data_IF_956644293600
#
_entry.id   IF_956644293600
#
_cell.length_a   1.000
_cell.length_b   1.000
_cell.length_c   1.000
_cell.angle_alpha   90.00
_cell.angle_beta   90.00
_cell.angle_gamma   90.00
#
_symmetry.space_group_name_H-M   'P 1'
#
loop_
_entity.id
_entity.type
_entity.pdbx_description
1 polymer ?
#
# COMPACT_ATOMS: atom_id res chain seq x y z
N UNK A 1 -20.60 -42.69 -61.78
CA UNK A 1 -19.85 -42.53 -60.70
C UNK A 1 -19.94 -41.54 -59.88
N UNK A 2 -21.03 -41.17 -58.62
CA UNK A 2 -21.61 -40.43 -58.65
C UNK A 2 -22.31 -40.80 -57.11
N UNK A 3 -21.13 -41.55 -56.15
CA UNK A 3 -21.62 -41.60 -54.81
C UNK A 3 -20.45 -41.29 -53.88
N UNK A 4 -19.44 -40.48 -54.40
CA UNK A 4 -18.14 -39.85 -53.09
C UNK A 4 -18.16 -38.66 -52.81
N UNK A 5 -19.31 -37.86 -53.17
CA UNK A 5 -19.56 -36.54 -52.77
C UNK A 5 -20.43 -36.29 -51.46
N UNK A 6 -21.30 -37.41 -51.71
CA UNK A 6 -22.20 -36.99 -50.09
C UNK A 6 -21.76 -37.35 -48.90
N UNK A 7 -20.80 -38.29 -48.92
CA UNK A 7 -20.28 -38.76 -47.80
C UNK A 7 -19.78 -38.13 -46.94
N UNK A 8 -18.74 -37.31 -47.73
CA UNK A 8 -17.64 -36.50 -47.09
C UNK A 8 -18.00 -35.50 -46.13
N UNK A 9 -19.29 -34.76 -47.13
CA UNK A 9 -20.16 -33.60 -46.47
C UNK A 9 -20.78 -33.69 -45.00
N UNK A 10 -21.02 -35.16 -45.32
CA UNK A 10 -21.49 -35.40 -43.88
C UNK A 10 -20.67 -36.03 -42.34
N UNK A 11 -19.07 -36.72 -42.85
CA UNK A 11 -18.42 -36.58 -42.02
C UNK A 11 -17.87 -34.85 -41.49
N UNK A 12 -18.04 -34.21 -42.11
CA UNK A 12 -17.61 -32.39 -41.57
C UNK A 12 -18.34 -32.55 -40.97
N UNK A 13 -19.46 -32.21 -41.27
CA UNK A 13 -20.80 -31.60 -40.62
C UNK A 13 -20.70 -32.58 -38.87
N UNK A 14 -20.42 -33.93 -39.01
CA UNK A 14 -20.89 -34.17 -37.90
C UNK A 14 -19.40 -34.29 -36.64
N UNK A 15 -17.95 -33.87 -37.14
CA UNK A 15 -16.70 -33.49 -36.82
C UNK A 15 -16.80 -32.02 -36.45
N UNK A 16 -17.54 -31.13 -37.19
CA UNK A 16 -17.77 -29.56 -36.42
C UNK A 16 -18.68 -29.56 -35.16
N UNK A 17 -19.71 -30.55 -35.55
CA UNK A 17 -20.60 -30.45 -34.19
C UNK A 17 -19.81 -31.34 -33.17
N UNK A 18 -18.74 -32.59 -33.22
CA UNK A 18 -18.74 -32.85 -32.36
C UNK A 18 -17.18 -31.88 -31.07
N UNK A 19 -16.47 -30.70 -32.13
CA UNK A 19 -15.75 -29.68 -32.10
C UNK A 19 -16.70 -28.90 -31.09
N UNK A 20 -17.64 -28.49 -31.64
CA UNK A 20 -18.65 -27.39 -31.10
C UNK A 20 -19.22 -27.98 -29.26
N UNK A 21 -19.84 -29.29 -29.53
CA UNK A 21 -20.01 -30.05 -27.94
C UNK A 21 -18.74 -30.26 -27.44
N UNK A 22 -17.60 -30.32 -28.01
CA UNK A 22 -16.42 -30.53 -27.44
C UNK A 22 -15.79 -29.75 -26.54
N UNK A 23 -15.33 -28.39 -27.74
CA UNK A 23 -14.91 -26.89 -27.09
C UNK A 23 -16.41 -26.35 -25.96
N UNK A 24 -17.56 -26.64 -26.42
CA UNK A 24 -18.49 -26.08 -25.29
C UNK A 24 -18.62 -26.79 -24.14
N UNK A 25 -18.40 -27.95 -23.90
CA UNK A 25 -18.64 -28.62 -22.68
C UNK A 25 -17.00 -28.34 -21.80
N UNK A 26 -16.04 -28.37 -22.77
CA UNK A 26 -14.87 -28.32 -22.48
C UNK A 26 -14.47 -26.94 -21.46
N UNK A 27 -15.22 -25.74 -22.41
CA UNK A 27 -15.25 -24.07 -21.69
C UNK A 27 -16.07 -24.13 -20.48
N UNK A 28 -16.82 -25.12 -20.06
CA UNK A 28 -18.12 -25.05 -19.31
C UNK A 28 -17.62 -25.78 -17.73
N UNK A 29 -16.77 -26.40 -17.92
CA UNK A 29 -15.91 -27.60 -17.00
C UNK A 29 -14.89 -26.79 -16.41
N UNK A 30 -14.18 -25.98 -16.97
CA UNK A 30 -13.19 -24.48 -16.28
C UNK A 30 -13.31 -23.73 -15.75
N UNK A 31 -14.83 -23.02 -15.88
CA UNK A 31 -15.35 -22.10 -15.01
C UNK A 31 -15.88 -22.72 -13.32
N UNK A 32 -14.48 -23.15 -12.83
CA UNK A 32 -14.61 -23.52 -11.31
C UNK A 32 -14.72 -21.88 -10.61
N UNK A 33 -15.80 -21.77 -10.44
CA UNK A 33 -15.78 -20.44 -8.98
C UNK A 33 -15.10 -19.49 -8.69
N UNK A 34 -14.50 -18.90 -10.16
CA UNK A 34 -14.27 -17.16 -10.15
C UNK A 34 -15.37 -16.47 -9.68
N UNK A 35 -15.39 -16.09 -8.94
CA UNK A 35 -15.97 -15.35 -8.42
C UNK A 35 -16.21 -14.18 -8.84
N UNK A 36 -17.21 -13.60 -9.54
CA UNK A 36 -17.01 -12.92 -10.65
C UNK A 36 -17.15 -11.46 -9.88
N UNK A 37 -16.37 -10.23 -10.17
CA UNK A 37 -16.02 -9.16 -9.90
C UNK A 37 -17.10 -8.68 -9.19
N UNK A 38 -18.11 -8.78 -9.70
CA UNK A 38 -19.18 -8.53 -8.79
C UNK A 38 -19.81 -9.13 -7.58
N UNK A 39 -19.37 -9.98 -7.46
CA UNK A 39 -19.58 -10.92 -6.41
C UNK A 39 -18.26 -10.78 -5.20
N UNK A 40 -17.23 -10.52 -5.96
CA UNK A 40 -16.13 -9.51 -5.20
C UNK A 40 -16.46 -8.41 -4.23
N UNK A 41 -16.77 -7.40 -5.35
CA UNK A 41 -17.52 -5.99 -4.46
C UNK A 41 -18.40 -6.50 -3.97
N UNK A 42 -19.37 -7.32 -4.02
CA UNK A 42 -20.46 -7.40 -3.16
C UNK A 42 -20.10 -7.82 -1.57
N UNK A 43 -19.42 -9.24 -1.61
CA UNK A 43 -18.70 -9.46 -0.30
C UNK A 43 -17.42 -8.61 0.33
N UNK A 44 -16.75 -8.22 -0.48
CA UNK A 44 -16.10 -6.87 0.26
C UNK A 44 -17.22 -5.74 0.12
N UNK A 45 -17.55 -5.41 1.51
CA UNK A 45 -18.14 -4.14 1.43
C UNK A 45 -17.96 -2.95 0.75
N UNK A 46 -18.33 -3.15 -0.74
CA UNK A 46 -17.97 -2.09 -1.36
C UNK A 46 -18.54 -0.28 -1.13
N UNK A 47 -19.49 -0.35 -0.50
CA UNK A 47 -19.53 0.68 0.39
C UNK A 47 -18.38 1.55 0.92
N UNK A 48 -17.45 0.78 1.16
CA UNK A 48 -15.98 1.20 1.97
C UNK A 48 -15.28 1.67 0.21
N UNK A 49 -15.67 1.87 -0.78
CA UNK A 49 -14.94 1.88 -1.75
C UNK A 49 -15.15 3.24 -3.17
N UNK A 50 -16.52 2.88 -2.79
CA UNK A 50 -17.21 3.64 -4.16
C UNK A 50 -18.13 5.21 -3.09
N UNK A 51 -18.18 5.03 -1.84
CA UNK A 51 -18.59 6.03 -0.77
C UNK A 51 -17.33 6.00 0.14
N UNK A 52 -16.29 6.76 -0.20
CA UNK A 52 -15.39 7.05 0.79
C UNK A 52 -15.98 7.86 1.88
N UNK A 53 -16.60 7.61 2.89
CA UNK A 53 -17.17 8.75 3.75
C UNK A 53 -15.68 9.75 3.80
N UNK A 54 -15.75 10.74 3.85
CA UNK A 54 -14.79 11.85 4.01
C UNK A 54 -14.99 12.09 5.25
N UNK A 55 -14.43 11.53 5.81
CA UNK A 55 -14.00 11.89 7.46
C UNK A 55 -14.12 12.60 7.63
N UNK A 56 -14.23 13.38 8.70
CA UNK A 56 -14.44 14.99 9.63
C UNK A 56 -12.38 15.04 8.86
N UNK A 57 -11.57 13.85 9.94
CA UNK A 57 -10.35 13.98 9.34
C UNK A 57 -9.96 14.00 8.21
N UNK A 58 -10.33 13.60 6.71
CA UNK A 58 -10.02 13.58 5.63
C UNK A 58 -10.75 15.68 4.83
N UNK A 59 -11.71 15.81 5.38
CA UNK A 59 -12.27 16.93 5.48
C UNK A 59 -11.58 17.90 5.96
N UNK A 60 -10.75 17.76 7.15
CA UNK A 60 -10.25 18.83 7.45
C UNK A 60 -8.62 18.75 6.95
N UNK A 61 -7.82 17.58 6.51
CA UNK A 61 -6.87 17.66 5.82
C UNK A 61 -6.96 18.16 4.50
N UNK A 62 -8.26 18.20 3.91
CA UNK A 62 -8.21 18.81 2.29
C UNK A 62 -8.46 20.43 2.70
N UNK A 63 -8.54 20.80 4.33
CA UNK A 63 -8.45 22.29 4.23
C UNK A 63 -7.30 22.73 5.03
N UNK A 64 -6.51 22.18 5.02
CA UNK A 64 -5.07 22.39 5.75
C UNK A 64 -4.25 22.51 4.07
N UNK A 65 -4.12 21.46 3.13
CA UNK A 65 -3.83 21.41 1.75
C UNK A 65 -4.32 22.81 0.79
N UNK A 66 -5.52 22.88 1.19
CA UNK A 66 -5.95 24.44 0.41
C UNK A 66 -5.24 25.53 1.29
N UNK A 67 -5.49 25.52 2.09
CA UNK A 67 -4.84 26.67 2.60
C UNK A 67 -3.64 26.91 3.43
N UNK A 68 -3.01 26.15 3.11
CA UNK A 68 -1.45 25.86 4.00
C UNK A 68 -0.48 27.02 3.11
N UNK A 69 0.39 27.41 3.73
CA UNK A 69 1.17 28.67 3.32
C UNK A 69 3.00 27.82 3.80
N UNK A 70 2.13 26.89 4.28
CA UNK A 70 3.62 26.24 5.56
C UNK A 70 4.66 25.64 4.29
N UNK A 71 5.96 25.74 4.27
CA UNK A 71 6.90 25.41 3.14
C UNK A 71 7.57 23.93 4.23
N UNK A 72 8.45 23.61 4.09
CA UNK A 72 9.38 21.98 4.23
C UNK A 72 9.82 22.69 5.84
N UNK A 73 10.45 24.16 6.30
CA UNK A 73 10.19 24.42 7.45
C UNK A 73 9.54 24.48 8.34
N UNK A 74 8.67 24.87 8.41
CA UNK A 74 7.57 24.25 9.48
C UNK A 74 6.26 23.50 9.16
N UNK A 75 6.61 22.60 8.46
CA UNK A 75 5.69 21.35 7.60
C UNK A 75 4.35 21.58 8.92
N UNK A 76 2.69 20.75 8.34
CA UNK A 76 2.20 20.58 9.13
C UNK A 76 2.38 19.03 9.52
N UNK A 77 2.53 18.89 10.64
CA UNK A 77 2.60 17.43 10.92
C UNK A 77 1.41 16.76 11.72
N UNK A 78 1.13 15.61 11.57
CA UNK A 78 0.13 14.71 12.16
C UNK A 78 0.25 13.54 12.72
N UNK A 79 0.28 12.91 13.83
CA UNK A 79 0.69 11.53 14.16
C UNK A 79 -0.74 11.20 14.00
N UNK A 80 -1.03 9.81 13.83
CA UNK A 80 -2.35 8.87 13.84
C UNK A 80 -3.34 10.01 13.24
N UNK A 81 -3.26 10.00 11.61
CA UNK A 81 -4.18 11.27 11.34
C UNK A 81 -6.01 10.91 10.98
N UNK A 82 -5.63 9.55 11.07
CA UNK A 82 -7.20 8.79 10.71
C UNK A 82 -7.19 8.03 12.61
N UNK A 83 -6.44 8.25 13.43
CA UNK A 83 -6.88 7.55 14.52
C UNK A 83 -6.77 5.96 14.66
N UNK A 84 -6.46 4.83 13.39
CA UNK A 84 -6.76 3.63 13.47
C UNK A 84 -5.20 3.54 12.91
N UNK A 85 -4.12 4.07 12.92
CA UNK A 85 -2.83 3.52 12.77
C UNK A 85 -1.84 4.90 13.23
N UNK A 86 -1.56 4.38 14.53
CA UNK A 86 -0.60 5.18 15.75
C UNK A 86 0.47 5.18 15.05
N UNK A 87 1.16 4.21 14.12
CA UNK A 87 2.54 4.42 13.83
C UNK A 87 3.03 5.06 13.13
N UNK A 88 1.88 5.52 12.26
CA UNK A 88 1.68 6.85 11.15
C UNK A 88 1.79 8.25 11.50
N UNK A 89 2.35 8.58 10.83
CA UNK A 89 2.03 10.16 10.44
C UNK A 89 1.44 10.75 9.11
N UNK A 90 1.14 11.92 8.81
CA UNK A 90 0.65 12.81 7.60
C UNK A 90 1.75 14.13 7.94
N UNK A 91 2.47 14.24 7.08
CA UNK A 91 3.15 15.32 6.80
C UNK A 91 2.39 16.55 5.56
N UNK A 92 2.23 17.54 5.83
CA UNK A 92 1.31 18.51 4.96
C UNK A 92 2.51 20.41 4.72
N UNK A 93 3.36 20.14 3.43
CA UNK A 93 3.75 21.40 3.27
C UNK A 93 3.51 21.96 1.59
N UNK A 94 3.90 22.85 1.30
CA UNK A 94 4.23 23.65 -0.09
C UNK A 94 5.85 23.58 -0.70
N UNK A 95 5.71 24.04 -1.90
CA UNK A 95 7.04 24.05 -2.33
C UNK A 95 7.02 25.16 -3.35
N UNK A 96 8.27 26.56 -3.31
CA UNK A 96 7.97 27.39 -4.43
C UNK A 96 8.13 26.89 -5.85
N UNK A 97 8.84 25.69 -5.91
CA UNK A 97 9.11 24.50 -7.12
C UNK A 97 8.92 23.48 -7.43
N UNK A 98 8.22 22.67 -8.02
CA UNK A 98 7.81 21.59 -8.23
C UNK A 98 8.63 20.51 -7.60
N UNK A 99 8.32 19.67 -6.72
CA UNK A 99 9.60 18.60 -6.40
C UNK A 99 9.02 17.10 -6.04
N UNK A 100 9.65 16.62 -6.24
CA UNK A 100 9.57 14.85 -5.75
C UNK A 100 9.75 14.66 -4.37
N UNK A 101 9.15 14.12 -3.46
CA UNK A 101 9.59 13.76 -1.71
C UNK A 101 9.72 12.83 -1.70
N UNK A 102 10.72 12.51 -1.25
CA UNK A 102 11.51 11.03 -0.57
C UNK A 102 11.13 11.84 0.82
N UNK A 103 11.02 10.37 1.81
CA UNK A 103 11.55 10.39 3.48
C UNK A 103 12.18 8.91 3.65
N UNK A 104 12.74 9.27 4.69
CA UNK A 104 12.98 7.92 5.50
C UNK A 104 13.15 7.74 6.77
N UNK A 105 12.37 6.82 7.16
CA UNK A 105 12.26 6.80 8.88
C UNK A 105 13.69 6.27 8.91
N UNK A 106 14.36 6.81 9.87
CA UNK A 106 15.39 6.18 10.65
C UNK A 106 15.15 4.92 10.86
N UNK A 107 16.08 3.56 11.05
CA UNK A 107 15.95 2.33 11.40
C UNK A 107 16.94 2.70 13.00
N UNK A 108 16.23 1.48 14.14
CA UNK A 108 17.04 1.82 15.21
C UNK A 108 18.64 0.79 15.35
N UNK A 109 18.62 0.24 14.42
CA UNK A 109 19.66 -0.25 13.83
C UNK A 109 20.12 -0.41 12.29
N UNK A 110 21.38 -0.65 11.80
CA UNK A 110 21.40 -1.11 10.67
C UNK A 110 20.52 -2.02 9.92
N UNK A 111 20.34 -1.44 8.38
CA UNK A 111 19.50 -1.89 7.85
C UNK A 111 17.59 -2.33 7.88
N UNK A 112 17.76 -1.46 9.01
CA UNK A 112 16.34 -1.14 9.52
C UNK A 112 15.13 0.12 9.46
N UNK A 113 16.44 1.08 8.47
CA UNK A 113 16.12 2.27 7.94
C UNK A 113 14.62 1.99 6.68
N UNK A 114 13.35 2.87 6.57
CA UNK A 114 12.69 2.87 5.91
C UNK A 114 12.44 4.00 4.81
N UNK A 115 12.62 3.87 3.48
CA UNK A 115 12.65 4.97 2.33
C UNK A 115 11.30 4.55 1.76
N UNK A 116 10.57 5.99 1.73
CA UNK A 116 9.44 5.47 0.90
C UNK A 116 9.46 7.27 -0.37
N UNK A 117 8.97 7.05 -1.37
CA UNK A 117 8.83 8.19 -2.38
C UNK A 117 7.14 8.40 -2.98
N UNK A 118 6.86 9.58 -2.36
CA UNK A 118 5.71 9.76 -2.73
C UNK A 118 5.62 10.39 -4.50
N UNK A 119 4.49 9.68 -5.00
CA UNK A 119 4.06 9.43 -6.26
C UNK A 119 3.80 11.00 -7.46
N UNK A 120 4.96 11.29 -7.87
CA UNK A 120 4.99 12.56 -8.91
C UNK A 120 5.31 14.26 -8.10
N UNK A 121 6.00 14.53 -9.25
CA UNK A 121 6.09 16.14 -9.00
C UNK A 121 4.94 17.27 -8.86
N UNK A 122 5.00 17.92 -7.39
CA UNK A 122 4.57 19.02 -7.09
C UNK A 122 4.90 19.75 -6.42
N UNK A 123 3.93 20.94 -5.99
CA UNK A 123 4.29 21.82 -5.29
C UNK A 123 3.42 21.84 -3.84
N UNK A 124 2.43 21.23 -3.91
CA UNK A 124 1.61 21.31 -2.81
C UNK A 124 1.74 19.45 -2.35
N UNK A 125 2.29 19.35 -0.84
CA UNK A 125 2.74 17.99 -0.55
C UNK A 125 2.06 17.51 0.46
N UNK A 126 1.46 15.93 0.39
CA UNK A 126 0.86 15.45 1.29
C UNK A 126 1.97 14.35 1.52
N UNK A 127 2.40 13.91 2.72
CA UNK A 127 3.51 12.82 2.98
C UNK A 127 2.96 11.53 4.03
N UNK A 128 2.43 10.85 3.77
CA UNK A 128 2.08 9.64 4.64
C UNK A 128 3.49 9.06 4.65
N UNK A 129 3.82 9.24 6.16
CA UNK A 129 4.86 8.62 6.69
C UNK A 129 4.07 7.28 7.22
N UNK A 130 4.77 6.38 7.21
CA UNK A 130 4.56 4.80 7.96
C UNK A 130 6.10 4.52 8.14
N UNK A 131 5.87 3.23 9.53
CA UNK A 131 7.04 2.74 9.86
C UNK A 131 7.74 3.29 11.03
N UNK A 132 6.98 4.15 11.84
CA UNK A 132 7.37 4.83 13.03
C UNK A 132 7.24 3.89 14.10
N UNK A 133 8.31 3.78 14.91
CA UNK A 133 8.84 2.97 16.44
C UNK A 133 7.86 3.96 17.50
N UNK A 134 6.92 2.69 18.12
CA UNK A 134 6.32 3.12 19.21
C UNK A 134 6.94 3.88 20.45
N UNK A 135 6.20 4.83 21.75
CA UNK A 135 7.30 5.48 22.51
C UNK A 135 8.22 5.65 21.88
N UNK A 136 8.93 6.68 20.81
CA UNK A 136 10.19 7.05 20.76
C UNK A 136 9.67 8.36 19.81
N UNK A 137 10.98 9.05 19.83
CA UNK A 137 11.69 10.19 18.69
C UNK A 137 11.68 9.50 17.81
N UNK A 138 11.16 9.37 16.94
CA UNK A 138 11.19 8.71 15.24
C UNK A 138 12.05 9.97 15.08
N UNK A 139 13.31 9.33 13.82
CA UNK A 139 13.60 10.68 12.97
C UNK A 139 13.43 10.45 11.88
N UNK A 140 12.45 11.49 10.93
CA UNK A 140 12.34 11.17 9.52
C UNK A 140 13.15 12.16 8.74
N UNK A 141 14.08 11.83 8.03
CA UNK A 141 14.74 12.71 6.83
C UNK A 141 13.54 12.92 5.49
N UNK A 142 13.38 13.79 5.14
CA UNK A 142 12.39 14.22 4.35
C UNK A 142 13.76 15.33 2.84
N UNK A 143 13.36 14.10 2.26
CA UNK A 143 14.57 14.77 0.77
C UNK A 143 13.21 15.54 0.09
N UNK A 144 13.47 16.34 -0.99
CA UNK A 144 13.04 17.02 -1.86
C UNK A 144 14.13 16.54 -3.09
N UNK A 145 13.49 16.21 -4.46
CA UNK A 145 14.71 16.84 -5.45
C UNK A 145 13.32 17.22 -6.66
N UNK A 146 14.31 18.24 -6.86
CA UNK A 146 14.08 19.41 -7.56
C UNK A 146 13.93 18.68 -9.46
N UNK A 147 13.12 19.05 -10.05
CA UNK A 147 13.24 19.09 -11.35
C UNK A 147 14.58 19.30 -12.37
N UNK A 148 15.13 20.08 -11.77
CA UNK A 148 17.08 20.92 -12.42
C UNK A 148 17.82 19.82 -11.60
N UNK A 149 17.08 19.08 -10.68
CA UNK A 149 18.56 17.36 -10.43
C UNK A 149 18.67 18.43 -8.45
N UNK A 150 18.61 19.66 -8.64
CA UNK A 150 18.68 20.08 -6.85
C UNK A 150 18.12 19.45 -6.44
N UNK A 151 18.56 19.54 -5.16
CA UNK A 151 17.94 18.60 -3.55
C UNK A 151 17.77 19.60 -2.72
N UNK A 152 16.92 19.36 -1.71
CA UNK A 152 17.54 20.40 -0.26
C UNK A 152 16.88 19.04 0.47
N UNK A 153 17.17 18.91 1.75
CA UNK A 153 16.93 17.59 3.04
C UNK A 153 16.91 18.23 4.32
N UNK A 154 15.79 18.04 5.03
CA UNK A 154 15.35 18.45 6.35
C UNK A 154 15.11 16.46 7.56
N UNK A 155 15.89 16.86 8.62
CA UNK A 155 15.42 15.81 9.44
C UNK A 155 13.99 16.77 10.35
N UNK A 156 13.15 15.83 10.59
CA UNK A 156 12.22 15.72 11.54
C UNK A 156 12.24 14.91 12.62
N UNK A 157 12.15 15.29 14.22
CA UNK A 157 11.66 14.67 15.15
C UNK A 157 10.01 14.60 15.28
N UNK A 158 9.45 13.23 15.30
CA UNK A 158 8.34 12.96 15.25
C UNK A 158 8.37 12.07 16.28
N UNK A 159 7.62 12.04 17.89
CA UNK A 159 7.26 11.70 18.73
C UNK A 159 5.38 10.97 18.47
N UNK A 160 6.07 9.73 18.59
CA UNK A 160 4.66 8.48 19.10
C UNK A 160 4.28 8.18 20.48
N UNK A 161 3.14 7.53 21.13
CA UNK A 161 2.85 7.51 21.86
C UNK A 161 3.11 6.02 22.09
N UNK A 162 2.62 4.84 22.98
CA UNK A 162 3.15 3.53 23.47
C UNK A 162 1.52 2.80 22.29
N UNK A 163 2.05 1.57 22.34
CA UNK A 163 1.12 0.63 21.02
C UNK A 163 -0.08 0.37 21.71
N UNK A 164 -1.28 0.57 21.49
CA UNK A 164 -2.60 -0.31 21.91
C UNK A 164 -1.85 -1.63 23.46
N UNK A 165 -2.90 -1.92 23.98
CA UNK A 165 -2.60 -2.82 24.94
C UNK A 165 -2.65 -3.92 24.35
N UNK A 166 -3.76 -4.20 23.63
CA UNK A 166 -3.38 -5.24 22.74
C UNK A 166 -2.11 -6.20 22.06
N UNK A 167 -1.36 -4.77 21.09
CA UNK A 167 -0.06 -5.11 20.88
C UNK A 167 1.11 -4.91 21.63
N UNK A 168 0.42 -4.58 22.52
CA UNK A 168 1.87 -4.48 23.88
C UNK A 168 2.26 -5.65 24.05
N UNK A 169 1.18 -6.51 24.30
CA UNK A 169 1.16 -8.04 24.80
C UNK A 169 1.98 -9.10 23.69
N UNK A 170 1.81 -8.64 22.53
CA UNK A 170 2.31 -9.62 21.42
C UNK A 170 3.49 -9.50 22.10
N UNK A 171 4.11 -11.08 21.84
CA UNK A 171 5.63 -11.28 22.14
C UNK A 171 5.94 -11.62 20.53
N UNK A 172 6.53 -11.16 20.14
CA UNK A 172 7.50 -11.35 18.69
C UNK A 172 8.98 -11.70 19.02
N UNK A 173 9.52 -13.19 18.82
CA UNK A 173 10.80 -13.57 18.25
C UNK A 173 10.92 -13.68 17.45
N UNK A 174 12.53 -13.15 16.90
CA UNK A 174 13.14 -13.09 15.85
C UNK A 174 14.37 -14.44 16.04
N UNK A 175 13.99 -15.37 15.68
CA UNK A 175 14.83 -16.67 15.69
C UNK A 175 16.12 -16.31 14.53
N UNK A 176 15.87 -16.22 13.20
CA UNK A 176 16.57 -16.05 12.26
C UNK A 176 16.26 -14.53 11.64
N UNK A 177 17.31 -13.91 11.87
CA UNK A 177 17.17 -12.39 10.54
C UNK A 177 18.61 -12.50 9.59
N UNK A 178 19.08 -12.65 8.40
CA UNK A 178 20.05 -12.10 7.56
C UNK A 178 19.48 -11.20 6.79
N UNK A 179 19.40 -9.52 7.23
CA UNK A 179 19.28 -8.15 6.82
C UNK A 179 19.66 -8.28 5.57
N UNK A 180 20.99 -8.84 4.69
CA UNK A 180 21.47 -8.84 3.43
C UNK A 180 20.52 -9.78 2.40
N UNK A 181 19.52 -10.93 3.19
CA UNK A 181 18.86 -11.31 2.25
C UNK A 181 17.58 -11.09 2.14
N UNK A 182 17.05 -9.94 2.93
CA UNK A 182 15.54 -9.73 3.37
C UNK A 182 15.56 -8.73 2.26
N UNK A 183 14.59 -8.29 1.82
CA UNK A 183 13.88 -6.88 1.02
C UNK A 183 13.39 -6.12 2.21
N UNK A 184 14.29 -4.93 1.98
CA UNK A 184 14.08 -4.35 3.40
C UNK A 184 14.15 -3.00 3.05
N UNK A 185 13.49 -1.89 3.50
CA UNK A 185 13.63 -0.28 3.44
C UNK A 185 12.73 0.12 2.56
N UNK A 186 12.62 -0.25 1.13
CA UNK A 186 11.96 0.48 0.37
C UNK A 186 10.34 0.01 0.05
N UNK A 187 9.87 0.98 1.15
CA UNK A 187 8.67 0.52 1.61
C UNK A 187 8.30 -0.88 2.36
N UNK A 188 9.06 -1.66 2.29
CA UNK A 188 9.24 -3.15 3.00
C UNK A 188 8.98 -3.36 4.52
N UNK A 189 8.01 -3.84 5.10
CA UNK A 189 7.56 -4.15 6.34
C UNK A 189 7.14 -5.71 6.38
N UNK A 190 7.31 -6.84 6.84
CA UNK A 190 7.09 -7.76 7.09
C UNK A 190 5.58 -7.49 7.92
N UNK A 191 4.22 -7.84 7.17
CA UNK A 191 2.83 -7.68 7.52
C UNK A 191 2.62 -8.88 8.42
N UNK A 192 2.00 -8.91 9.05
CA UNK A 192 1.37 -10.20 10.04
C UNK A 192 -0.18 -9.86 10.04
N UNK A 193 -1.11 -10.76 10.13
CA UNK A 193 -1.97 -10.64 9.72
C UNK A 193 -2.58 -12.17 11.15
N UNK A 194 -3.63 -12.06 12.03
CA UNK A 194 -3.65 -13.08 12.55
C UNK A 194 -4.94 -12.85 12.98
N UNK A 195 -5.62 -14.21 13.27
CA UNK A 195 -7.49 -14.19 13.58
C UNK A 195 -8.08 -13.45 14.48
N UNK A 196 -7.39 -13.22 15.40
CA UNK A 196 -7.73 -12.67 16.72
C UNK A 196 -7.25 -11.62 17.16
N UNK A 197 -6.30 -10.93 16.03
CA UNK A 197 -5.80 -9.62 16.44
C UNK A 197 -5.64 -8.72 15.83
N UNK A 198 -5.60 -7.51 16.02
CA UNK A 198 -5.40 -6.00 14.44
C UNK A 198 -4.39 -6.38 14.00
N UNK A 199 -4.22 -6.67 12.37
CA UNK A 199 -2.74 -6.87 12.12
C UNK A 199 -2.31 -5.49 12.16
N UNK A 200 -0.59 -5.69 12.15
CA UNK A 200 0.79 -4.93 12.35
C UNK A 200 1.76 -5.33 11.42
N UNK A 201 2.60 -4.21 11.41
CA UNK A 201 3.89 -5.11 10.29
C UNK A 201 5.74 -4.43 11.34
N UNK A 202 6.29 -5.05 10.59
CA UNK A 202 7.46 -5.69 11.76
C UNK A 202 8.78 -4.82 10.88
N UNK A 203 9.49 -4.48 11.37
CA UNK A 203 11.24 -4.32 10.30
C UNK A 203 11.49 -5.80 10.91
N UNK A 204 13.44 -5.82 10.39
CA UNK A 204 13.78 -6.84 10.31
C UNK A 204 13.86 -7.61 11.76
N UNK A 205 13.70 -6.23 12.73
CA UNK A 205 14.20 -7.08 14.11
C UNK A 205 12.79 -7.55 15.29
N UNK A 206 12.15 -7.46 14.05
CA UNK A 206 10.70 -7.37 14.51
C UNK A 206 10.40 -6.74 15.62
N UNK A 207 10.69 -5.18 15.63
CA UNK A 207 10.11 -4.55 16.02
C UNK A 207 8.87 -4.00 15.43
N UNK A 208 7.52 -3.52 16.19
CA UNK A 208 6.07 -3.37 15.66
C UNK A 208 6.71 -1.90 15.45
N UNK A 209 6.44 -1.47 14.09
CA UNK A 209 6.07 0.16 13.43
C UNK A 209 5.47 0.02 11.95
#
# INVERSE_FOLDING_TARGET
MHHKKGRWLALIAVLLVLCGVGGWFGYRRYSLGVIFDKQIIKNINSHLLKNNPTSKQTKSYAKIVKSTTRTLNNAYVKVNPYGTSPLTALMIFKTDQVAKVTYTVVGKTDNTSITNTVKGYKTTHQVPIVGLYANYSNQVQVTLTYKDGTTEQKTFTIKTGKLPKNLRQTKITVSKSNKSKMQIGNNELTYINKTSEEPFAVDADGNIR
#
